data_IF_210237091924
#
_entry.id   IF_210237091924
#
_cell.length_a   1.000
_cell.length_b   1.000
_cell.length_c   1.000
_cell.angle_alpha   90.00
_cell.angle_beta   90.00
_cell.angle_gamma   90.00
#
_symmetry.space_group_name_H-M   'P 1'
#
loop_
_entity.id
_entity.type
_entity.pdbx_description
1 polymer ?
#
# COMPACT_ATOMS: atom_id res chain seq x y z
N UNK A 1 -7.53 0.01 -17.62
CA UNK A 1 -7.53 -1.08 -18.90
C UNK A 1 -8.77 0.10 -19.57
N UNK A 2 -8.81 0.30 -20.39
CA UNK A 2 -9.60 0.92 -21.65
C UNK A 2 -11.15 0.11 -21.45
N UNK A 3 -12.44 0.24 -20.67
CA UNK A 3 -13.96 0.12 -20.76
C UNK A 3 -13.70 -0.54 -19.27
N UNK A 4 -13.03 -0.48 -18.57
CA UNK A 4 -12.83 -1.00 -17.28
C UNK A 4 -13.27 0.09 -16.05
N UNK A 5 -14.42 -0.16 -15.58
CA UNK A 5 -14.75 0.94 -14.72
C UNK A 5 -13.71 0.80 -13.44
N UNK A 6 -13.64 1.87 -12.52
CA UNK A 6 -13.21 1.54 -11.37
C UNK A 6 -13.79 0.79 -10.66
N UNK A 7 -12.61 -0.06 -9.78
CA UNK A 7 -13.29 -1.31 -8.43
C UNK A 7 -13.39 -2.40 -9.50
N UNK A 8 -13.81 -2.26 -10.65
CA UNK A 8 -14.71 -3.21 -11.45
C UNK A 8 -13.51 -4.50 -11.68
N UNK A 9 -12.36 -4.02 -11.59
CA UNK A 9 -11.32 -5.00 -12.21
C UNK A 9 -11.02 -6.14 -10.96
N UNK A 10 -11.26 -7.59 -10.90
CA UNK A 10 -11.12 -8.32 -10.22
C UNK A 10 -9.43 -9.14 -9.79
N UNK A 11 -8.15 -8.93 -9.19
CA UNK A 11 -7.10 -9.53 -9.23
C UNK A 11 -6.66 -10.41 -7.79
N UNK A 12 -5.95 -11.86 -7.91
CA UNK A 12 -4.90 -11.63 -6.76
C UNK A 12 -4.21 -11.76 -7.03
N UNK A 13 -3.32 -12.43 -5.59
CA UNK A 13 -1.71 -12.10 -5.18
C UNK A 13 -1.72 -12.95 -6.44
N UNK A 14 -1.44 -13.82 -6.56
CA UNK A 14 -0.43 -15.00 -7.70
C UNK A 14 -0.26 -14.28 -9.09
N UNK A 15 -1.54 -13.76 -9.53
CA UNK A 15 -2.26 -13.25 -10.70
C UNK A 15 -1.25 -12.08 -10.66
N UNK A 16 -1.51 -11.10 -9.41
CA UNK A 16 -0.84 -9.55 -9.20
C UNK A 16 0.79 -9.74 -9.69
N UNK A 17 1.48 -11.07 -9.21
CA UNK A 17 2.71 -11.79 -9.30
C UNK A 17 3.05 -11.65 -10.54
N UNK A 18 2.30 -12.80 -10.64
CA UNK A 18 3.03 -13.12 -12.31
C UNK A 18 2.81 -11.87 -13.52
N UNK A 19 2.14 -10.87 -13.01
CA UNK A 19 2.00 -9.61 -14.16
C UNK A 19 3.35 -8.62 -13.79
N UNK A 20 3.84 -8.40 -12.92
CA UNK A 20 4.81 -7.80 -12.68
C UNK A 20 6.06 -8.85 -12.71
N UNK A 21 6.01 -9.88 -12.69
CA UNK A 21 6.90 -10.79 -12.84
C UNK A 21 7.22 -10.97 -14.52
N UNK A 22 5.87 -10.40 -15.24
CA UNK A 22 5.97 -10.22 -16.64
C UNK A 22 5.27 -11.88 -17.73
N UNK A 23 5.14 -12.54 -16.68
CA UNK A 23 4.84 -13.40 -17.43
C UNK A 23 3.53 -13.44 -17.87
N UNK A 24 2.24 -12.62 -17.29
CA UNK A 24 1.17 -12.07 -17.60
C UNK A 24 1.32 -10.39 -18.28
N UNK A 25 1.64 -11.06 -19.76
CA UNK A 25 1.81 -9.75 -20.60
C UNK A 25 0.37 -9.13 -21.25
N UNK A 26 -0.82 -9.94 -21.39
CA UNK A 26 -2.05 -9.15 -21.62
C UNK A 26 -3.10 -9.28 -20.63
N UNK A 27 -4.24 -8.21 -21.30
CA UNK A 27 -5.22 -8.08 -20.23
C UNK A 27 -6.10 -8.94 -20.50
N UNK A 28 -6.48 -9.54 -20.95
CA UNK A 28 -7.70 -10.49 -21.65
C UNK A 28 -6.91 -12.28 -21.22
N UNK A 29 -5.30 -12.16 -20.48
CA UNK A 29 -4.95 -13.36 -20.35
C UNK A 29 -6.00 -14.38 -19.12
N UNK A 30 -6.20 -15.94 -19.47
CA UNK A 30 -7.06 -16.99 -19.19
C UNK A 30 -6.91 -16.73 -17.45
N UNK A 31 -6.07 -15.91 -16.50
CA UNK A 31 -5.71 -16.40 -15.53
C UNK A 31 -6.66 -14.66 -15.25
N UNK A 32 -6.40 -13.72 -15.67
CA UNK A 32 -6.83 -12.72 -15.23
C UNK A 32 -8.66 -12.75 -15.62
N UNK A 33 -8.99 -13.48 -16.93
CA UNK A 33 -10.54 -13.43 -17.32
C UNK A 33 -11.39 -14.28 -16.05
N UNK A 34 -10.30 -15.51 -15.91
CA UNK A 34 -11.28 -16.58 -14.57
C UNK A 34 -11.64 -15.55 -13.90
N UNK A 35 -11.23 -14.70 -13.00
CA UNK A 35 -11.35 -13.70 -11.88
C UNK A 35 -11.93 -12.78 -12.13
N UNK A 36 -12.78 -12.68 -13.13
CA UNK A 36 -13.68 -11.24 -13.21
C UNK A 36 -14.96 -12.08 -14.47
N UNK A 37 -15.31 -13.04 -14.40
CA UNK A 37 -16.67 -13.77 -14.65
C UNK A 37 -17.69 -12.98 -15.78
N UNK A 38 -16.75 -12.89 -16.75
CA UNK A 38 -17.93 -12.14 -17.84
C UNK A 38 -17.44 -10.98 -17.92
N UNK A 39 -16.56 -10.18 -17.08
CA UNK A 39 -15.67 -8.56 -17.58
C UNK A 39 -15.42 -8.70 -19.72
N UNK A 40 -15.97 -7.86 -20.49
CA UNK A 40 -15.35 -7.75 -21.66
C UNK A 40 -13.55 -7.24 -21.12
N UNK A 41 -12.42 -7.96 -21.43
CA UNK A 41 -11.29 -7.62 -21.26
C UNK A 41 -11.18 -7.82 -22.87
N UNK A 42 -9.84 -6.42 -22.90
CA UNK A 42 -9.32 -6.55 -24.25
C UNK A 42 -7.82 -7.46 -24.10
N UNK A 43 -7.67 -7.76 -25.55
CA UNK A 43 -6.42 -8.07 -26.20
C UNK A 43 -5.62 -6.79 -26.30
N UNK A 44 -5.53 -6.25 -25.06
CA UNK A 44 -4.41 -4.81 -24.72
C UNK A 44 -3.00 -5.27 -24.23
N UNK A 45 -1.95 -5.17 -24.48
CA UNK A 45 -0.63 -5.48 -23.76
C UNK A 45 -0.90 -4.92 -22.07
N UNK A 46 -0.03 -5.02 -20.92
CA UNK A 46 0.05 -4.69 -19.85
C UNK A 46 1.08 -4.34 -20.22
N UNK A 47 1.59 -2.97 -19.69
CA UNK A 47 2.78 -2.04 -19.37
C UNK A 47 2.55 -2.17 -17.91
N UNK A 48 3.47 -2.51 -17.04
CA UNK A 48 4.02 -2.11 -15.88
C UNK A 48 4.72 -0.97 -15.47
N UNK A 49 4.20 -0.27 -14.58
CA UNK A 49 4.37 0.73 -14.06
C UNK A 49 4.86 0.55 -12.98
N UNK A 50 6.15 1.35 -12.25
CA UNK A 50 6.87 0.76 -10.78
C UNK A 50 7.69 1.60 -10.39
N UNK A 51 8.04 1.79 -9.59
CA UNK A 51 8.72 3.35 -9.01
C UNK A 51 9.75 3.23 -8.95
N UNK A 52 10.93 4.14 -9.44
CA UNK A 52 12.05 4.41 -9.90
C UNK A 52 13.21 4.99 -8.85
N UNK A 53 12.76 5.69 -7.17
CA UNK A 53 13.14 5.87 -6.82
C UNK A 53 13.18 5.13 -5.32
N UNK A 54 13.98 5.30 -4.28
CA UNK A 54 13.61 4.53 -2.61
C UNK A 54 12.66 4.52 -2.34
N UNK A 55 11.19 3.55 -2.04
CA UNK A 55 9.94 3.99 -1.65
C UNK A 55 9.43 2.89 -0.50
N UNK A 56 8.87 3.25 0.04
CA UNK A 56 8.04 2.80 1.07
C UNK A 56 6.79 2.18 0.64
N UNK A 57 6.03 2.62 -0.47
CA UNK A 57 4.78 2.13 -0.78
C UNK A 57 5.27 0.84 -2.15
N UNK A 58 6.83 0.82 -2.48
CA UNK A 58 7.20 -0.43 -3.07
C UNK A 58 7.52 -1.41 -2.06
N UNK A 59 7.98 -0.98 -1.03
CA UNK A 59 8.42 -1.91 0.04
C UNK A 59 7.27 -3.00 0.90
N UNK A 60 5.98 -1.83 0.79
CA UNK A 60 4.77 -2.69 1.14
C UNK A 60 4.29 -3.67 0.00
N UNK A 61 4.26 -2.97 -1.16
CA UNK A 61 3.98 -3.57 -2.47
C UNK A 61 4.63 -5.09 -2.32
N UNK A 62 5.62 -4.92 -2.26
CA UNK A 62 6.85 -6.27 -3.19
C UNK A 62 6.58 -7.09 -1.94
N UNK A 63 6.89 -6.60 -0.58
CA UNK A 63 6.38 -7.53 0.86
C UNK A 63 5.46 -8.63 0.51
N UNK A 64 4.27 -7.75 0.15
CA UNK A 64 2.78 -8.66 -0.12
C UNK A 64 2.90 -9.56 -1.30
N UNK A 65 3.79 -9.19 -2.25
CA UNK A 65 3.98 -10.02 -3.39
C UNK A 65 4.52 -11.39 -3.38
N UNK A 66 5.92 -10.77 -1.51
CA UNK A 66 6.40 -12.06 -1.61
C UNK A 66 6.10 -12.87 -0.04
N UNK A 67 4.56 -12.38 0.22
CA UNK A 67 4.23 -12.89 0.90
C UNK A 67 3.27 -14.22 0.14
N UNK A 68 2.59 -13.84 -1.00
CA UNK A 68 1.53 -14.44 -1.92
C UNK A 68 1.59 -15.11 -2.59
N UNK A 69 3.31 -14.79 -3.41
CA UNK A 69 3.89 -15.80 -4.68
C UNK A 69 6.11 -16.47 -3.94
N UNK A 70 5.43 -17.57 -3.77
CA UNK A 70 7.09 -17.91 -3.81
C UNK A 70 7.95 -17.64 -4.75
N UNK A 71 7.88 -17.52 -6.38
CA UNK A 71 9.02 -17.12 -7.58
C UNK A 71 8.81 -16.18 -7.06
N UNK A 72 7.72 -15.10 -6.69
CA UNK A 72 8.40 -13.52 -6.37
C UNK A 72 9.10 -13.63 -5.24
N UNK A 73 9.36 -13.95 -4.17
CA UNK A 73 9.69 -14.06 -3.04
C UNK A 73 11.29 -14.50 -3.80
N UNK A 74 11.35 -15.29 -4.18
CA UNK A 74 12.66 -16.11 -4.52
C UNK A 74 13.53 -15.53 -6.10
N UNK A 75 12.83 -14.57 -6.58
CA UNK A 75 13.73 -14.24 -7.95
C UNK A 75 13.58 -12.60 -7.68
N UNK A 76 12.73 -11.47 -6.98
CA UNK A 76 12.70 -10.47 -6.65
C UNK A 76 12.68 -10.14 -4.90
N UNK A 77 12.02 -10.86 -4.47
CA UNK A 77 12.08 -10.70 -2.70
C UNK A 77 11.28 -9.17 -2.56
N UNK A 78 11.87 -8.22 -1.44
CA UNK A 78 11.46 -7.45 -0.56
C UNK A 78 12.62 -5.88 -0.76
N UNK A 79 11.95 -4.97 -0.63
CA UNK A 79 12.93 -3.83 -0.25
C UNK A 79 12.35 -2.40 -0.68
N UNK A 80 12.88 -1.44 0.20
CA UNK A 80 12.68 -0.42 -0.70
C UNK A 80 12.95 0.06 -2.03
N UNK A 81 13.64 -0.98 -2.59
CA UNK A 81 14.47 -0.37 -4.19
C UNK A 81 14.82 -2.64 -4.21
N UNK A 82 13.85 -3.02 -5.87
CA UNK A 82 14.39 -3.99 -5.85
C UNK A 82 14.17 -3.90 -7.31
N UNK A 83 15.24 -5.43 -7.68
CA UNK A 83 15.50 -5.74 -9.71
C UNK A 83 14.25 -5.66 -9.90
N UNK A 84 13.56 -5.30 -10.48
CA UNK A 84 12.24 -5.10 -11.16
C UNK A 84 12.75 -6.02 -12.63
N UNK A 85 12.13 -7.46 -12.91
CA UNK A 85 11.96 -7.94 -14.29
C UNK A 85 11.56 -7.64 -15.40
N UNK A 86 10.67 -6.35 -15.26
CA UNK A 86 10.17 -5.50 -16.19
C UNK A 86 9.24 -4.18 -16.15
N UNK A 87 8.80 -3.62 -16.70
CA UNK A 87 8.47 -2.41 -16.89
C UNK A 87 8.86 -0.93 -17.06
N UNK A 88 8.64 0.26 -16.63
CA UNK A 88 8.79 1.60 -16.60
C UNK A 88 8.79 1.91 -14.91
N UNK A 89 9.97 2.68 -14.81
CA UNK A 89 9.94 3.80 -13.78
C UNK A 89 9.92 5.11 -13.66
N UNK A 90 8.76 4.98 -12.47
CA UNK A 90 8.20 6.48 -12.08
C UNK A 90 8.20 7.03 -11.00
N UNK A 91 8.83 8.63 -10.46
CA UNK A 91 9.45 8.76 -9.87
C UNK A 91 8.07 9.59 -8.89
N UNK A 92 8.42 9.15 -7.94
CA UNK A 92 7.32 9.55 -6.54
C UNK A 92 5.57 8.73 -6.96
N UNK A 93 4.54 8.02 -6.09
CA UNK A 93 3.50 8.32 -6.34
C UNK A 93 3.07 8.54 -7.82
N UNK A 94 3.03 10.17 -7.75
CA UNK A 94 2.67 11.05 -9.08
C UNK A 94 3.36 10.84 -10.56
N UNK A 95 4.78 10.47 -10.09
CA UNK A 95 5.72 9.68 -11.36
C UNK A 95 4.59 8.47 -12.00
N UNK A 96 4.34 7.71 -11.01
CA UNK A 96 3.58 6.39 -11.44
C UNK A 96 2.02 6.68 -11.80
N UNK A 97 1.43 7.50 -11.38
CA UNK A 97 0.23 7.97 -11.03
C UNK A 97 -0.17 8.42 -12.77
N UNK A 98 0.45 9.28 -13.18
CA UNK A 98 1.22 9.45 -14.62
C UNK A 98 1.09 9.02 -15.51
N UNK A 99 2.37 8.31 -15.82
CA UNK A 99 2.76 6.89 -16.29
C UNK A 99 1.52 6.43 -16.44
N UNK A 100 1.04 5.33 -15.45
CA UNK A 100 -0.72 4.57 -15.60
C UNK A 100 -1.64 5.53 -16.28
N UNK A 101 -1.97 6.70 -16.19
CA UNK A 101 -3.09 7.48 -16.59
C UNK A 101 -2.63 7.66 -18.41
N UNK A 102 -1.65 7.85 -18.76
CA UNK A 102 -0.76 8.39 -20.02
C UNK A 102 -0.74 6.82 -21.24
N UNK A 103 -0.48 5.55 -20.33
CA UNK A 103 -0.10 4.28 -21.15
C UNK A 103 -1.74 3.71 -21.04
N UNK A 104 -2.11 3.59 -22.40
CA UNK A 104 -3.10 2.52 -22.57
C UNK A 104 -2.73 1.18 -22.08
N UNK A 105 -3.63 0.44 -21.04
CA UNK A 105 -2.64 -0.81 -20.70
C UNK A 105 -2.00 -0.88 -18.96
N UNK A 106 -1.87 0.45 -18.77
CA UNK A 106 -0.97 0.94 -17.74
C UNK A 106 -1.38 0.03 -16.33
N UNK A 107 -0.29 -0.46 -15.89
CA UNK A 107 -0.75 -0.85 -14.00
C UNK A 107 0.44 -0.42 -13.04
N UNK A 108 0.18 -0.16 -12.36
CA UNK A 108 1.10 0.34 -11.32
C UNK A 108 0.50 0.30 -10.01
N UNK A 109 1.23 1.02 -8.75
CA UNK A 109 0.51 0.77 -7.53
C UNK A 109 1.12 2.10 -7.43
N UNK A 110 0.17 2.93 -6.45
CA UNK A 110 0.06 4.14 -5.59
C UNK A 110 -0.41 4.02 -4.41
N UNK A 111 -0.36 4.92 -3.47
CA UNK A 111 -1.63 5.33 -2.51
C UNK A 111 -2.83 5.53 -2.84
N UNK A 112 -3.84 5.01 -2.20
CA UNK A 112 -5.35 5.20 -2.70
C UNK A 112 -5.73 6.85 -2.98
N UNK A 113 -4.93 7.77 -1.89
CA UNK A 113 -5.30 9.16 -2.19
C UNK A 113 -5.16 9.56 -3.30
N UNK A 114 -3.42 9.01 -4.29
CA UNK A 114 -3.50 9.28 -5.51
C UNK A 114 -4.27 8.92 -6.47
N UNK A 115 -5.13 7.93 -6.32
CA UNK A 115 -5.89 6.77 -7.38
C UNK A 115 -7.12 7.79 -7.46
N UNK A 116 -7.83 8.23 -6.57
CA UNK A 116 -8.72 8.70 -6.05
C UNK A 116 -8.88 10.41 -6.86
N UNK A 117 -7.58 10.93 -6.23
CA UNK A 117 -7.29 12.76 -7.12
C UNK A 117 -7.57 12.61 -8.42
N UNK A 118 -6.90 11.66 -9.00
CA UNK A 118 -6.38 11.45 -10.21
C UNK A 118 -7.59 11.10 -11.07
N UNK A 119 -8.46 10.49 -10.30
CA UNK A 119 -9.67 9.91 -10.87
C UNK A 119 -9.23 8.54 -11.90
N UNK A 120 -8.31 7.86 -10.92
CA UNK A 120 -7.73 6.26 -11.48
C UNK A 120 -8.94 5.28 -11.24
N UNK A 121 -8.75 4.90 -12.38
CA UNK A 121 -9.22 3.11 -11.90
C UNK A 121 -8.46 2.34 -11.03
N UNK A 122 -9.46 1.83 -10.10
CA UNK A 122 -8.67 1.02 -9.41
C UNK A 122 -9.13 -0.53 -9.23
N UNK A 123 -8.22 -1.58 -9.35
CA UNK A 123 -9.31 -2.91 -8.73
C UNK A 123 -9.28 -3.24 -7.53
N UNK A 124 -9.99 -4.47 -7.39
CA UNK A 124 -10.42 -5.35 -5.78
C UNK A 124 -9.34 -5.97 -5.91
N UNK A 125 -8.54 -6.32 -4.74
CA UNK A 125 -7.68 -7.49 -4.15
C UNK A 125 -8.45 -8.94 -3.62
N UNK A 126 -8.23 -9.91 -3.68
CA UNK A 126 -8.43 -11.15 -3.40
C UNK A 126 -7.53 -10.71 -1.70
N UNK A 127 -7.82 -10.94 -1.14
CA UNK A 127 -7.64 -11.02 0.30
C UNK A 127 -6.72 -12.28 0.76
N UNK A 128 -6.38 -12.56 2.07
CA UNK A 128 -6.41 -13.29 2.79
C UNK A 128 -7.51 -14.92 3.15
N UNK A 129 -8.40 -14.00 3.23
CA UNK A 129 -9.71 -15.70 3.67
C UNK A 129 -10.75 -15.16 2.31
N UNK A 130 -9.89 -15.18 0.84
CA UNK A 130 -10.18 -15.01 -0.58
C UNK A 130 -11.37 -14.45 -1.06
N UNK A 131 -12.16 -13.36 0.07
CA UNK A 131 -13.10 -12.34 -0.55
C UNK A 131 -12.16 -11.33 -1.53
N UNK A 132 -13.00 -10.41 -2.83
CA UNK A 132 -12.45 -9.85 -3.22
C UNK A 132 -13.07 -8.28 -2.55
N UNK A 133 -12.01 -7.28 -2.04
CA UNK A 133 -12.12 -5.89 -1.42
C UNK A 133 -11.93 -4.42 -2.32
N UNK A 134 -12.42 -3.42 -1.79
CA UNK A 134 -12.45 -2.78 -2.65
C UNK A 134 -11.34 -1.89 -1.49
N UNK A 135 -10.33 -1.31 -2.10
CA UNK A 135 -10.01 -0.38 -1.23
C UNK A 135 -10.17 0.73 -0.15
N UNK A 136 -10.47 1.11 1.04
CA UNK A 136 -11.31 2.13 1.32
C UNK A 136 -10.59 2.03 3.03
N UNK A 137 -11.09 3.43 3.28
CA UNK A 137 -11.39 3.45 4.65
C UNK A 137 -11.33 2.42 5.39
N UNK A 138 -12.47 1.58 5.08
CA UNK A 138 -13.60 0.74 6.13
C UNK A 138 -12.31 -0.33 6.30
N UNK A 139 -12.02 -0.71 5.19
CA UNK A 139 -11.35 -2.11 4.34
C UNK A 139 -9.87 -1.94 5.30
N UNK A 140 -9.32 -1.04 4.71
CA UNK A 140 -7.83 -0.36 5.70
C UNK A 140 -7.80 -0.46 7.19
N UNK A 141 -8.94 0.10 8.01
CA UNK A 141 -9.49 -0.26 9.39
C UNK A 141 -9.53 -1.87 9.51
N UNK A 142 -9.95 -2.51 8.72
CA UNK A 142 -10.41 -3.99 9.19
C UNK A 142 -8.80 -4.73 9.38
N UNK A 143 -8.02 -3.95 8.06
CA UNK A 143 -6.86 -5.16 7.87
C UNK A 143 -5.75 -4.32 9.32
N UNK A 144 -5.91 -2.73 9.47
CA UNK A 144 -5.19 -2.62 10.86
C UNK A 144 -5.49 -3.16 11.91
N UNK A 145 -7.33 -3.44 12.14
CA UNK A 145 -7.09 -4.21 13.27
C UNK A 145 -6.46 -5.43 14.07
N UNK A 146 -6.00 -6.00 12.66
CA UNK A 146 -5.29 -7.32 12.92
C UNK A 146 -3.75 -6.76 13.77
N UNK A 147 -3.84 -5.64 13.75
CA UNK A 147 -2.06 -5.48 14.54
C UNK A 147 -1.86 -5.67 15.68
N UNK A 148 -1.07 -5.92 16.43
CA UNK A 148 -0.51 -6.33 17.81
C UNK A 148 0.76 -5.60 18.06
N UNK A 149 0.04 -4.22 17.90
CA UNK A 149 1.36 -2.96 18.80
C UNK A 149 1.93 -3.74 20.03
N UNK A 150 1.01 -3.96 20.69
CA UNK A 150 1.85 -4.23 22.12
C UNK A 150 2.90 -5.03 21.94
N UNK A 151 2.79 -6.24 21.35
CA UNK A 151 3.96 -7.05 21.22
C UNK A 151 4.69 -6.93 20.39
N UNK A 152 5.04 -5.74 19.81
CA UNK A 152 6.22 -5.00 19.28
C UNK A 152 7.13 -4.61 19.44
N UNK A 153 8.47 -4.94 19.41
CA UNK A 153 9.57 -3.89 19.44
C UNK A 153 9.56 -2.78 18.83
N UNK A 154 10.21 -1.75 19.44
CA UNK A 154 10.16 -0.67 18.30
C UNK A 154 8.68 0.31 17.10
N UNK A 155 8.04 -0.64 17.58
CA UNK A 155 6.62 -0.47 16.66
C UNK A 155 6.78 -1.38 15.57
N UNK A 156 8.01 -1.62 15.03
CA UNK A 156 8.15 -2.78 14.01
C UNK A 156 7.06 -3.62 13.79
N UNK A 157 6.22 -3.21 12.49
CA UNK A 157 5.22 -4.19 12.11
C UNK A 157 5.07 -4.05 10.48
N UNK A 158 4.65 -4.81 9.69
CA UNK A 158 4.54 -4.80 8.52
C UNK A 158 2.98 -5.67 8.19
N UNK A 159 1.84 -5.29 7.79
CA UNK A 159 0.66 -5.42 8.26
C UNK A 159 -0.28 -6.25 6.63
N UNK A 160 1.06 -6.42 5.74
CA UNK A 160 0.36 -6.71 4.27
C UNK A 160 -0.14 -8.11 4.64
N UNK A 161 -0.85 -8.50 3.62
CA UNK A 161 -1.71 -9.47 3.96
C UNK A 161 -2.37 -10.58 5.22
N UNK A 162 -2.71 -8.91 5.39
CA UNK A 162 -3.65 -9.15 6.90
C UNK A 162 -5.38 -10.22 7.16
N UNK A 163 -5.06 -10.94 8.23
CA UNK A 163 -6.25 -12.28 8.46
C UNK A 163 -7.97 -10.75 8.42
N UNK A 164 -8.92 -11.30 8.11
CA UNK A 164 -9.82 -10.97 8.25
C UNK A 164 -10.75 -10.62 7.05
N UNK A 165 -12.16 -10.72 7.06
CA UNK A 165 -13.26 -11.00 6.13
C UNK A 165 -13.21 -9.68 5.35
N UNK A 166 -12.95 -8.79 5.90
CA UNK A 166 -13.05 -7.26 4.84
C UNK A 166 -11.11 -6.37 4.94
N UNK A 167 -10.67 -7.44 5.18
CA UNK A 167 -8.98 -6.57 5.32
C UNK A 167 -9.02 -6.75 3.71
N UNK A 168 -8.27 -4.91 3.63
CA UNK A 168 -7.42 -4.73 2.29
C UNK A 168 -5.77 -5.37 2.21
N UNK A 169 -5.75 -6.11 1.22
CA UNK A 169 -3.86 -6.97 1.50
C UNK A 169 -3.03 -6.31 1.49
N UNK A 170 -2.94 -4.91 1.16
CA UNK A 170 -1.53 -3.99 0.94
C UNK A 170 -1.58 -2.83 1.48
N UNK A 171 -1.76 -3.04 3.41
CA UNK A 171 -2.30 -1.85 3.65
C UNK A 171 -0.59 -1.47 4.45
N UNK A 172 -0.51 -0.15 4.70
CA UNK A 172 0.49 0.43 5.35
C UNK A 172 0.46 1.39 6.33
N UNK A 173 1.62 1.06 7.31
CA UNK A 173 1.69 1.99 8.63
C UNK A 173 2.73 2.92 8.13
N UNK A 174 2.38 4.66 7.85
CA UNK A 174 3.60 5.51 8.67
C UNK A 174 4.65 5.79 9.50
N UNK A 175 5.53 5.88 9.56
CA UNK A 175 6.22 5.84 10.19
C UNK A 175 7.31 6.92 10.35
N UNK A 176 7.49 7.75 11.70
CA UNK A 176 7.84 8.86 11.82
C UNK A 176 9.01 8.63 12.63
N UNK A 177 10.51 8.76 11.99
CA UNK A 177 11.75 8.70 12.76
C UNK A 177 12.41 10.01 13.06
N UNK A 178 12.76 9.98 14.77
CA UNK A 178 13.32 11.04 15.23
C UNK A 178 14.38 10.12 16.15
N UNK A 179 15.62 11.52 16.31
CA UNK A 179 16.60 11.07 17.00
C UNK A 179 15.98 10.77 18.43
N UNK A 180 16.63 9.98 19.28
CA UNK A 180 16.48 10.14 20.93
C UNK A 180 17.38 10.80 21.46
N UNK A 181 18.38 11.66 20.69
CA UNK A 181 19.42 12.31 21.27
C UNK A 181 19.48 13.44 20.44
N UNK A 182 18.49 14.32 19.87
CA UNK A 182 18.36 15.70 18.84
C UNK A 182 19.44 16.41 19.12
N UNK A 183 20.30 16.62 18.46
CA UNK A 183 21.12 17.83 18.29
C UNK A 183 20.45 19.19 18.14
N UNK A 184 19.18 19.51 17.77
CA UNK A 184 18.55 20.63 17.90
C UNK A 184 17.08 20.15 18.96
N UNK A 185 17.18 20.10 20.67
CA UNK A 185 15.96 19.78 20.99
C UNK A 185 15.03 20.55 21.02
N UNK A 186 14.99 21.88 20.63
CA UNK A 186 13.61 22.69 20.97
C UNK A 186 12.89 22.10 18.99
N UNK A 187 13.76 21.94 18.33
CA UNK A 187 12.73 21.14 17.00
C UNK A 187 12.03 20.09 17.46
N UNK A 188 13.30 19.31 18.01
CA UNK A 188 12.65 17.84 18.48
C UNK A 188 11.22 18.09 19.13
N UNK A 189 11.25 18.62 20.13
CA UNK A 189 9.70 19.12 21.29
C UNK A 189 8.90 19.38 20.58
N UNK A 190 9.01 20.65 19.25
CA UNK A 190 8.02 21.48 18.54
C UNK A 190 7.41 20.34 17.57
N UNK A 191 8.08 18.94 16.93
CA UNK A 191 7.77 18.34 16.56
C UNK A 191 7.05 16.97 16.96
N UNK A 192 7.57 16.90 18.06
CA UNK A 192 6.68 15.67 18.98
C UNK A 192 5.03 16.71 19.48
N UNK A 193 5.35 17.82 19.51
CA UNK A 193 4.03 18.11 20.27
C UNK A 193 3.24 18.92 18.57
N UNK A 194 3.88 18.67 17.81
CA UNK A 194 3.43 18.28 16.19
C UNK A 194 2.31 17.31 16.16
N UNK A 195 2.82 16.28 16.57
CA UNK A 195 2.32 15.04 16.22
C UNK A 195 0.84 14.63 17.15
N UNK A 196 1.35 15.33 18.43
CA UNK A 196 0.50 15.35 19.85
C UNK A 196 -0.92 15.84 19.29
N UNK A 197 -0.78 17.23 18.40
CA UNK A 197 -1.85 18.09 17.85
C UNK A 197 -2.44 16.91 16.71
N UNK A 198 -1.51 16.08 15.95
CA UNK A 198 -2.24 15.55 14.91
C UNK A 198 -3.13 13.97 15.47
N UNK A 199 -2.58 13.86 16.51
CA UNK A 199 -3.50 12.33 17.19
C UNK A 199 -4.67 13.33 17.97
N UNK A 200 -4.36 14.46 18.20
CA UNK A 200 -5.92 14.85 18.88
C UNK A 200 -6.81 15.67 18.35
N UNK A 201 -6.70 16.53 16.89
CA UNK A 201 -6.78 17.45 16.50
C UNK A 201 -7.32 16.49 14.96
N UNK A 202 -6.37 15.85 14.16
CA UNK A 202 -6.17 15.79 12.58
C UNK A 202 -7.28 14.97 11.88
N UNK A 203 -7.82 13.83 12.79
CA UNK A 203 -8.78 13.14 12.55
C UNK A 203 -9.25 13.20 11.28
N UNK A 204 -9.96 13.92 11.03
CA UNK A 204 -10.52 14.63 10.26
C UNK A 204 -10.38 14.92 9.13
N UNK A 205 -9.02 15.72 9.13
CA UNK A 205 -8.24 15.58 7.75
C UNK A 205 -7.58 14.29 7.11
N UNK A 206 -6.99 13.73 8.18
CA UNK A 206 -6.63 12.47 7.91
C UNK A 206 -7.72 11.64 7.01
N UNK A 207 -9.40 11.35 7.35
CA UNK A 207 -10.15 11.00 6.80
C UNK A 207 -11.10 11.35 5.55
N UNK A 208 -10.31 12.66 5.77
CA UNK A 208 -10.59 13.68 4.12
C UNK A 208 -10.13 13.02 2.92
N UNK A 209 -8.89 12.44 3.50
CA UNK A 209 -7.61 12.19 2.74
C UNK A 209 -7.84 10.73 2.24
N UNK A 210 -8.29 9.73 3.20
CA UNK A 210 -8.55 8.51 2.96
C UNK A 210 -7.22 7.44 3.55
N UNK A 211 -6.86 8.41 4.61
CA UNK A 211 -6.30 7.70 5.31
C UNK A 211 -6.56 7.23 7.05
N UNK A 212 -6.48 6.30 7.79
CA UNK A 212 -7.25 5.74 8.86
C UNK A 212 -6.52 6.39 10.17
N UNK A 213 -7.01 6.72 10.66
CA UNK A 213 -6.53 7.41 11.94
C UNK A 213 -6.44 6.62 13.01
N UNK A 214 -4.92 6.90 13.83
CA UNK A 214 -4.70 5.81 14.82
C UNK A 214 -5.85 5.35 16.11
N UNK A 215 -6.16 4.38 16.20
CA UNK A 215 -6.46 4.01 17.58
C UNK A 215 -6.37 4.79 19.25
N UNK A 216 -6.81 5.64 19.36
CA UNK A 216 -6.57 6.17 21.15
C UNK A 216 -5.64 4.94 21.64
N UNK A 217 -5.88 3.74 21.59
CA UNK A 217 -5.17 2.61 22.41
C UNK A 217 -3.80 2.73 22.05
N UNK A 218 -3.26 2.68 20.82
CA UNK A 218 -2.44 2.85 20.15
C UNK A 218 -1.77 4.54 20.35
N UNK A 219 -2.54 5.09 20.21
CA UNK A 219 -1.60 6.72 20.36
C UNK A 219 -1.19 6.93 21.69
N UNK A 220 -1.76 6.49 22.83
CA UNK A 220 -1.60 6.59 24.42
C UNK A 220 -0.26 5.50 24.25
N UNK A 221 -0.48 4.18 23.56
CA UNK A 221 1.07 3.14 23.83
C UNK A 221 2.31 4.20 22.80
N UNK A 222 2.24 4.69 22.00
CA UNK A 222 3.16 6.16 21.57
C UNK A 222 3.53 7.29 22.47
N UNK A 223 2.85 7.53 22.94
CA UNK A 223 3.01 8.99 23.92
C UNK A 223 3.74 7.73 24.69
N UNK A 224 3.13 7.11 25.70
CA UNK A 224 4.38 6.27 26.83
C UNK A 224 5.50 5.98 26.36
N UNK A 225 5.48 4.86 24.75
CA UNK A 225 7.24 5.04 24.36
C UNK A 225 8.13 6.25 24.20
N UNK A 226 7.18 7.12 24.01
CA UNK A 226 8.02 8.79 23.51
C UNK A 226 8.52 9.04 25.24
N UNK A 227 7.78 9.02 26.26
CA UNK A 227 8.01 9.35 27.48
C UNK A 227 9.54 8.63 27.80
N UNK A 228 9.93 7.15 27.68
CA UNK A 228 10.68 6.56 27.63
C UNK A 228 12.21 6.44 26.77
N UNK A 229 11.39 7.19 25.84
CA UNK A 229 12.84 7.06 24.58
C UNK A 229 13.15 8.55 24.12
N UNK A 230 12.31 9.31 24.54
CA UNK A 230 12.81 11.02 24.14
C UNK A 230 12.74 11.73 24.92
N UNK A 231 13.99 12.11 26.03
CA UNK A 231 14.28 12.69 27.17
C UNK A 231 14.19 13.68 26.89
N UNK A 232 13.42 14.48 25.73
CA UNK A 232 13.37 16.00 25.40
C UNK A 232 11.66 16.37 25.75
#
# INVERSE_FOLDING_TARGET
VPGVAAGAMKLDGETLANIFLGKISKWNDPAIVALNGGLTLPDTKITIVHRSDGSGTTFNFVNYLSKVSAEWKSQVGEGTTVKWPAGIGGKGNEGVAAYVKQIKGGIGYVELSYALQNKMAYSRLKNAEGNFIVPSDDSFAAAAASANWGATKDFYLVNTNAPGAQSWPIIATNFILMYKQPKDAAGAKGAKEFFRWVYAKGDAQATSLGYVPLPDALVSQIEAYWSQNMAY
#
